data_IF_854552833204
#
_entry.id   IF_854552833204
#
_cell.length_a   1.000
_cell.length_b   1.000
_cell.length_c   1.000
_cell.angle_alpha   90.00
_cell.angle_beta   90.00
_cell.angle_gamma   90.00
#
_symmetry.space_group_name_H-M   'P 1'
#
loop_
_entity.id
_entity.type
_entity.pdbx_description
1 polymer ?
#
# COMPACT_ATOMS: atom_id res chain seq x y z
N UNK A 1 -33.60 -73.14 -47.53
CA UNK A 1 -33.14 -71.74 -48.28
C UNK A 1 -34.16 -70.87 -47.84
N UNK A 2 -33.09 -70.23 -46.67
CA UNK A 2 -33.69 -68.93 -45.88
C UNK A 2 -32.32 -68.08 -44.88
N UNK A 3 -31.13 -68.37 -45.40
CA UNK A 3 -30.29 -67.33 -44.50
C UNK A 3 -30.26 -66.10 -45.07
N UNK A 4 -30.55 -65.79 -46.03
CA UNK A 4 -30.22 -64.52 -46.84
C UNK A 4 -31.25 -63.47 -46.06
N UNK A 5 -32.32 -63.66 -45.39
CA UNK A 5 -33.58 -62.85 -44.97
C UNK A 5 -32.98 -62.06 -43.49
N UNK A 6 -32.12 -63.47 -43.29
CA UNK A 6 -31.76 -62.86 -41.54
C UNK A 6 -30.26 -61.60 -41.68
N UNK A 7 -29.83 -61.94 -42.95
CA UNK A 7 -28.45 -61.48 -42.83
C UNK A 7 -28.69 -59.80 -43.10
N UNK A 8 -29.59 -59.87 -44.40
CA UNK A 8 -30.68 -58.40 -44.61
C UNK A 8 -30.97 -57.73 -43.71
N UNK A 9 -31.26 -58.36 -43.04
CA UNK A 9 -32.31 -57.56 -41.82
C UNK A 9 -31.22 -57.06 -40.57
N UNK A 10 -30.27 -57.76 -40.41
CA UNK A 10 -29.07 -57.32 -39.66
C UNK A 10 -28.73 -56.28 -40.23
N UNK A 11 -28.09 -56.25 -41.21
CA UNK A 11 -27.31 -55.29 -42.22
C UNK A 11 -28.59 -53.59 -42.29
N UNK A 12 -29.96 -54.10 -42.23
CA UNK A 12 -30.53 -53.06 -42.60
C UNK A 12 -30.46 -52.68 -41.07
N UNK A 13 -30.55 -53.28 -40.14
CA UNK A 13 -30.87 -52.83 -39.13
C UNK A 13 -29.29 -52.00 -37.97
N UNK A 14 -28.12 -52.19 -38.95
CA UNK A 14 -26.72 -51.93 -38.50
C UNK A 14 -26.65 -50.65 -39.39
N UNK A 15 -27.50 -50.49 -40.13
CA UNK A 15 -27.55 -49.15 -41.37
C UNK A 15 -27.83 -47.98 -40.95
N UNK A 16 -29.23 -48.29 -40.66
CA UNK A 16 -29.94 -47.72 -39.38
C UNK A 16 -29.40 -46.87 -38.24
N UNK A 17 -28.45 -47.61 -37.42
CA UNK A 17 -27.59 -47.43 -35.90
C UNK A 17 -26.16 -46.38 -36.52
N UNK A 18 -26.61 -46.22 -37.44
CA UNK A 18 -25.01 -45.25 -37.77
C UNK A 18 -25.30 -43.79 -38.67
N UNK A 19 -26.93 -43.20 -38.43
CA UNK A 19 -27.57 -41.99 -38.87
C UNK A 19 -27.14 -41.22 -37.36
N UNK A 20 -26.03 -41.87 -36.35
CA UNK A 20 -25.96 -40.71 -35.36
C UNK A 20 -25.63 -39.54 -36.18
N UNK A 21 -26.42 -38.83 -36.51
CA UNK A 21 -26.31 -37.32 -36.63
C UNK A 21 -25.31 -36.37 -35.94
N UNK A 22 -24.13 -35.96 -36.13
CA UNK A 22 -23.09 -35.54 -35.16
C UNK A 22 -23.97 -34.42 -34.41
N UNK A 23 -23.90 -34.66 -32.89
CA UNK A 23 -24.59 -34.13 -31.88
C UNK A 23 -24.38 -32.37 -32.63
N UNK A 24 -25.03 -31.85 -32.41
CA UNK A 24 -25.67 -30.56 -33.32
C UNK A 24 -25.07 -29.34 -32.28
N UNK A 25 -23.84 -29.00 -32.37
CA UNK A 25 -22.94 -28.27 -31.41
C UNK A 25 -24.43 -27.40 -30.46
N UNK A 26 -24.09 -27.62 -29.21
CA UNK A 26 -25.09 -27.30 -27.99
C UNK A 26 -24.72 -25.61 -28.22
N UNK A 27 -25.20 -24.71 -29.57
CA UNK A 27 -24.91 -23.27 -28.85
C UNK A 27 -25.34 -22.78 -28.10
N UNK A 28 -26.71 -22.81 -27.81
CA UNK A 28 -27.43 -22.36 -26.31
C UNK A 28 -26.50 -22.63 -25.59
N UNK A 29 -26.26 -23.62 -25.03
CA UNK A 29 -25.30 -24.16 -23.43
C UNK A 29 -23.94 -23.50 -23.98
N UNK A 30 -23.33 -23.26 -24.98
CA UNK A 30 -22.19 -22.19 -25.43
C UNK A 30 -21.92 -20.79 -25.02
N UNK A 31 -22.97 -20.56 -26.02
CA UNK A 31 -23.65 -19.02 -25.12
C UNK A 31 -23.73 -18.35 -24.01
N UNK A 32 -24.63 -19.52 -23.39
CA UNK A 32 -24.74 -19.41 -21.99
C UNK A 32 -23.79 -19.39 -21.16
N UNK A 33 -22.51 -20.25 -21.87
CA UNK A 33 -21.31 -20.29 -21.07
C UNK A 33 -20.66 -18.91 -21.15
N UNK A 34 -20.55 -18.54 -22.32
CA UNK A 34 -19.96 -17.28 -22.32
C UNK A 34 -20.20 -16.53 -21.96
N UNK A 35 -21.70 -16.10 -22.08
CA UNK A 35 -22.61 -14.61 -21.31
C UNK A 35 -22.16 -15.02 -19.80
N UNK A 36 -22.15 -16.03 -18.91
CA UNK A 36 -22.09 -16.33 -17.63
C UNK A 36 -20.60 -16.08 -17.32
N UNK A 37 -19.53 -16.16 -18.59
CA UNK A 37 -18.24 -15.97 -17.86
C UNK A 37 -17.72 -14.26 -18.18
N UNK A 38 -18.42 -13.55 -19.38
CA UNK A 38 -18.35 -12.45 -19.08
C UNK A 38 -18.92 -11.55 -18.37
N UNK A 39 -20.47 -12.48 -17.57
CA UNK A 39 -20.81 -11.14 -16.36
C UNK A 39 -19.90 -11.87 -15.32
N UNK A 40 -19.24 -12.92 -14.74
CA UNK A 40 -18.62 -13.43 -14.10
C UNK A 40 -16.98 -12.45 -13.88
N UNK A 41 -16.44 -11.77 -15.26
CA UNK A 41 -15.67 -11.11 -15.14
C UNK A 41 -15.77 -9.43 -15.21
N UNK A 42 -16.99 -9.44 -15.77
CA UNK A 42 -17.17 -7.80 -15.27
C UNK A 42 -17.85 -7.73 -13.87
N UNK A 43 -18.36 -8.80 -13.18
CA UNK A 43 -18.15 -8.71 -11.83
C UNK A 43 -16.71 -8.59 -10.94
N UNK A 44 -15.83 -9.05 -11.47
CA UNK A 44 -14.47 -9.42 -11.30
C UNK A 44 -13.91 -7.82 -11.11
N UNK A 45 -13.93 -7.44 -12.64
CA UNK A 45 -13.42 -5.88 -12.51
C UNK A 45 -14.54 -4.61 -11.80
N UNK A 46 -16.07 -5.49 -11.83
CA UNK A 46 -16.51 -4.14 -10.73
C UNK A 46 -16.02 -4.27 -9.11
N UNK A 47 -15.69 -5.21 -8.93
CA UNK A 47 -15.26 -5.61 -7.55
C UNK A 47 -13.88 -5.21 -6.95
N UNK A 48 -13.19 -5.18 -8.18
CA UNK A 48 -11.76 -4.50 -8.21
C UNK A 48 -11.66 -2.84 -8.02
N UNK A 49 -12.33 -2.63 -8.90
CA UNK A 49 -12.96 -1.33 -9.25
C UNK A 49 -13.12 -0.56 -7.84
N UNK A 50 -14.14 -1.41 -7.34
CA UNK A 50 -14.93 -0.62 -5.97
C UNK A 50 -13.87 -0.97 -5.13
N UNK A 51 -12.82 -1.72 -4.31
CA UNK A 51 -11.91 -2.01 -3.88
C UNK A 51 -10.94 -0.76 -3.85
N UNK A 52 -10.49 -0.37 -5.48
CA UNK A 52 -9.82 0.73 -5.08
C UNK A 52 -10.06 1.90 -4.93
N UNK A 53 -11.41 2.20 -5.13
CA UNK A 53 -12.07 3.20 -4.51
C UNK A 53 -12.49 3.79 -3.01
N UNK A 54 -12.81 2.45 -2.13
CA UNK A 54 -12.63 1.98 -0.74
C UNK A 54 -11.11 2.38 -0.04
N UNK A 55 -9.94 2.05 -0.99
CA UNK A 55 -8.74 2.61 -0.61
C UNK A 55 -8.23 4.02 -1.16
N UNK A 56 -9.17 4.65 -1.85
CA UNK A 56 -8.69 6.04 -1.73
C UNK A 56 -9.53 6.57 -0.89
N UNK A 57 -10.65 6.45 -0.44
CA UNK A 57 -11.69 6.83 0.76
C UNK A 57 -10.96 7.02 2.04
N UNK A 58 -9.86 5.82 2.54
CA UNK A 58 -9.23 5.81 3.32
C UNK A 58 -8.57 6.79 4.12
N UNK A 59 -8.12 7.31 2.91
CA UNK A 59 -6.88 8.09 2.96
C UNK A 59 -7.50 9.81 2.99
N UNK A 60 -8.66 10.05 2.51
CA UNK A 60 -9.04 11.88 1.87
C UNK A 60 -9.19 12.31 3.83
N UNK A 61 -9.90 11.58 5.07
CA UNK A 61 -9.65 12.47 5.71
C UNK A 61 -8.59 12.04 7.26
N UNK A 62 -7.82 12.61 6.23
CA UNK A 62 -6.43 13.27 7.03
C UNK A 62 -6.35 14.37 7.45
N UNK A 63 -6.48 15.06 8.30
CA UNK A 63 -6.19 16.36 8.90
C UNK A 63 -5.25 17.23 8.00
N UNK A 64 -5.35 18.43 7.93
CA UNK A 64 -4.43 19.02 7.53
C UNK A 64 -3.13 18.93 8.61
N UNK A 65 -1.61 19.55 7.67
CA UNK A 65 -0.56 18.91 8.64
C UNK A 65 -0.76 20.24 9.55
N UNK A 66 0.05 19.89 10.53
CA UNK A 66 0.61 20.62 11.41
C UNK A 66 1.72 21.62 10.62
N UNK A 67 1.98 22.82 10.61
CA UNK A 67 3.07 24.00 10.46
C UNK A 67 3.92 23.77 12.08
N UNK A 68 5.05 23.98 11.68
CA UNK A 68 6.04 24.15 12.58
C UNK A 68 5.60 25.46 13.70
N UNK A 69 5.98 25.46 14.48
CA UNK A 69 5.47 26.69 15.68
C UNK A 69 6.96 27.64 15.45
N UNK A 70 6.50 28.80 15.33
CA UNK A 70 7.61 30.31 16.02
C UNK A 70 8.45 29.90 16.22
N UNK A 71 7.99 29.26 17.35
CA UNK A 71 9.75 29.00 18.10
C UNK A 71 9.69 27.48 18.65
N UNK A 72 10.02 27.09 17.71
CA UNK A 72 10.34 25.10 17.78
C UNK A 72 11.65 24.27 18.75
N UNK A 73 12.54 25.94 19.23
CA UNK A 73 13.38 25.98 20.33
C UNK A 73 14.76 25.63 19.82
N UNK A 74 15.84 24.95 20.65
CA UNK A 74 17.07 24.62 20.33
C UNK A 74 17.11 23.31 19.53
N UNK A 75 17.91 23.67 18.74
CA UNK A 75 18.19 22.12 17.32
C UNK A 75 18.78 21.39 17.74
N UNK A 76 18.69 19.78 18.65
CA UNK A 76 18.72 18.68 19.06
C UNK A 76 20.16 17.78 17.92
N UNK A 77 19.27 17.77 16.69
CA UNK A 77 19.82 17.26 15.38
C UNK A 77 19.40 18.04 13.86
N UNK A 78 20.20 18.21 13.36
CA UNK A 78 19.94 18.46 12.02
C UNK A 78 20.67 17.85 10.76
N UNK A 79 19.67 17.36 10.04
CA UNK A 79 20.32 16.32 8.64
C UNK A 79 19.68 16.86 7.43
N UNK A 80 20.36 16.52 6.17
CA UNK A 80 19.78 16.99 4.73
C UNK A 80 19.82 15.60 4.05
N UNK A 81 18.75 15.38 3.04
CA UNK A 81 18.71 14.26 2.24
C UNK A 81 17.76 14.04 1.78
N UNK A 82 17.06 12.94 1.32
CA UNK A 82 15.74 12.44 0.50
C UNK A 82 14.43 11.95 1.18
N UNK A 83 13.39 12.50 0.80
CA UNK A 83 12.18 12.34 1.61
C UNK A 83 11.28 11.05 0.61
N UNK A 84 11.23 10.31 0.96
CA UNK A 84 10.73 8.81 0.34
C UNK A 84 9.32 8.56 -0.07
N UNK A 85 8.74 9.43 0.67
CA UNK A 85 6.88 9.12 1.09
C UNK A 85 6.95 8.42 2.31
N UNK A 86 5.55 9.03 2.98
CA UNK A 86 4.85 8.54 4.01
C UNK A 86 3.84 7.55 3.65
N UNK A 87 3.95 6.51 4.81
CA UNK A 87 2.72 5.18 4.36
C UNK A 87 2.33 4.55 5.50
N UNK A 88 0.65 4.04 5.43
CA UNK A 88 0.35 3.61 6.92
C UNK A 88 1.71 3.12 7.34
N UNK A 89 1.68 3.20 8.79
CA UNK A 89 2.68 2.04 9.79
C UNK A 89 2.51 0.50 9.79
N UNK A 90 4.03 0.28 9.33
CA UNK A 90 3.95 -1.35 8.98
C UNK A 90 3.18 -1.51 7.79
N UNK A 91 2.50 -0.93 6.79
CA UNK A 91 2.37 -1.28 5.27
C UNK A 91 3.39 -0.44 4.52
N UNK A 92 3.73 -0.82 4.44
CA UNK A 92 5.54 0.04 3.50
C UNK A 92 4.94 0.32 2.00
N UNK A 93 4.16 -0.98 1.19
CA UNK A 93 3.28 -0.10 -0.34
C UNK A 93 2.38 0.47 0.22
N UNK A 94 1.51 1.24 1.13
CA UNK A 94 0.08 1.47 1.39
C UNK A 94 0.63 3.19 1.74
N UNK A 95 1.22 3.54 0.22
CA UNK A 95 1.53 5.24 0.01
C UNK A 95 0.32 6.17 0.32
N UNK A 96 0.71 6.71 1.51
CA UNK A 96 -0.36 8.24 1.70
C UNK A 96 -0.06 9.17 0.77
N UNK A 97 -1.24 9.69 -0.09
CA UNK A 97 -1.40 11.08 -1.21
C UNK A 97 -1.55 11.78 -0.64
N UNK A 98 -2.53 12.17 0.36
CA UNK A 98 -2.67 13.55 1.34
C UNK A 98 -1.56 13.86 1.58
N UNK A 99 -1.97 15.23 1.17
CA UNK A 99 -1.28 16.32 1.76
C UNK A 99 -0.36 16.55 1.20
N UNK A 100 0.38 16.20 0.62
CA UNK A 100 1.89 15.87 -0.66
C UNK A 100 2.69 14.96 -0.01
N UNK A 101 2.49 14.43 1.32
CA UNK A 101 3.01 12.74 1.99
C UNK A 101 3.62 11.98 0.84
N UNK A 102 2.70 11.47 -0.30
CA UNK A 102 3.22 10.78 -0.89
C UNK A 102 4.63 10.91 -2.16
N UNK A 103 4.75 12.64 -2.49
CA UNK A 103 5.69 13.15 -3.13
C UNK A 103 7.29 12.72 -2.93
N UNK A 104 8.26 12.37 -3.73
CA UNK A 104 9.61 12.23 -3.22
C UNK A 104 9.81 13.92 -3.25
N UNK A 105 10.84 14.13 -2.19
CA UNK A 105 11.41 15.35 -2.88
C UNK A 105 12.85 15.13 -2.06
N UNK A 106 13.75 16.42 -1.81
CA UNK A 106 14.40 16.42 -0.45
C UNK A 106 13.84 16.80 0.74
N UNK A 107 14.65 16.67 1.58
CA UNK A 107 14.24 16.91 3.01
C UNK A 107 15.80 17.79 4.02
N UNK A 108 15.00 18.40 4.56
CA UNK A 108 16.10 19.22 5.62
C UNK A 108 15.32 18.92 6.96
N UNK A 109 15.57 17.83 7.50
CA UNK A 109 15.26 17.91 8.89
C UNK A 109 15.76 18.61 9.97
N UNK A 110 14.80 18.65 11.24
CA UNK A 110 15.71 20.03 12.32
C UNK A 110 14.76 18.90 13.35
N UNK A 111 15.12 18.14 14.40
CA UNK A 111 14.83 17.50 15.77
C UNK A 111 14.80 18.85 16.98
N UNK A 112 14.05 19.14 17.19
CA UNK A 112 14.01 19.74 18.47
C UNK A 112 12.76 19.49 19.65
N UNK A 113 12.99 19.60 20.58
CA UNK A 113 12.29 19.76 22.00
C UNK A 113 10.82 19.37 21.50
N UNK A 114 10.08 20.93 20.54
CA UNK A 114 8.81 20.62 20.35
C UNK A 114 8.70 19.38 19.19
N UNK A 115 9.26 18.72 18.53
CA UNK A 115 8.94 17.73 17.42
C UNK A 115 9.96 17.49 16.60
N UNK A 116 9.76 17.15 15.31
CA UNK A 116 10.40 17.05 14.43
C UNK A 116 9.70 17.88 13.00
N UNK A 117 10.89 19.16 12.57
CA UNK A 117 10.69 19.67 11.50
C UNK A 117 10.93 19.32 10.22
N UNK A 118 10.35 19.13 8.97
CA UNK A 118 10.44 18.29 7.77
C UNK A 118 10.35 19.67 6.77
N UNK A 119 11.13 20.06 6.47
CA UNK A 119 11.29 21.59 5.24
C UNK A 119 11.80 20.42 4.04
N UNK A 120 10.94 20.59 2.86
CA UNK A 120 10.96 19.82 1.28
C UNK A 120 10.71 20.80 0.59
N UNK A 121 12.25 21.58 0.18
CA UNK A 121 12.47 22.56 -0.96
C UNK A 121 11.72 21.39 -1.98
N UNK A 122 10.59 22.16 -2.68
CA UNK A 122 9.98 22.29 -4.17
C UNK A 122 8.30 21.33 -3.72
N UNK A 123 8.06 20.65 -2.47
CA UNK A 123 6.65 20.18 -1.70
C UNK A 123 6.78 21.07 -0.82
N UNK A 124 5.62 19.99 0.02
CA UNK A 124 4.94 20.64 1.07
C UNK A 124 5.45 20.03 2.54
N UNK A 125 6.07 20.97 3.27
CA UNK A 125 6.77 21.26 4.56
C UNK A 125 5.53 20.50 5.36
N UNK A 126 6.09 19.89 6.36
CA UNK A 126 5.15 19.53 7.93
C UNK A 126 5.98 19.19 9.05
N UNK A 127 5.30 19.43 10.12
CA UNK A 127 5.80 19.32 11.63
C UNK A 127 5.33 18.09 12.18
N UNK A 128 6.13 17.63 12.60
CA UNK A 128 6.04 16.39 13.27
C UNK A 128 5.40 16.89 14.71
N UNK A 129 4.53 17.43 15.71
CA UNK A 129 4.92 17.33 17.56
C UNK A 129 5.08 16.03 18.12
N UNK A 130 6.01 16.40 18.74
CA UNK A 130 6.96 15.26 20.24
C UNK A 130 5.74 14.38 20.64
N UNK A 131 4.81 15.87 21.05
CA UNK A 131 3.64 13.89 21.29
C UNK A 131 2.79 13.49 20.33
N UNK A 132 2.86 13.71 19.06
CA UNK A 132 2.64 12.32 18.23
C UNK A 132 4.09 12.26 17.80
N UNK A 133 5.05 11.46 17.78
CA UNK A 133 5.90 11.06 17.55
C UNK A 133 5.66 9.84 18.28
N UNK A 134 6.13 8.86 17.94
CA UNK A 134 5.94 7.02 18.36
C UNK A 134 7.07 6.25 18.36
N UNK A 135 8.09 6.95 17.75
CA UNK A 135 9.45 6.54 17.66
C UNK A 135 9.92 6.16 16.03
N UNK A 136 11.44 5.94 16.25
CA UNK A 136 11.79 5.82 14.83
C UNK A 136 12.83 4.23 14.84
N UNK A 137 12.59 3.77 13.69
CA UNK A 137 13.56 3.10 13.02
C UNK A 137 14.39 3.01 11.86
N UNK A 138 15.55 1.90 11.75
CA UNK A 138 16.25 1.54 10.34
C UNK A 138 15.75 0.60 9.73
N UNK A 139 14.90 1.06 8.33
CA UNK A 139 14.10 -0.15 7.80
C UNK A 139 15.09 -0.19 5.96
N UNK A 140 14.59 -1.53 5.42
CA UNK A 140 15.03 -1.38 3.85
C UNK A 140 13.61 -1.03 3.21
N UNK A 141 12.82 -0.69 3.46
CA UNK A 141 11.48 0.06 2.34
C UNK A 141 11.22 0.70 2.88
N UNK A 142 10.50 1.33 2.04
CA UNK A 142 9.03 2.49 2.33
C UNK A 142 8.57 3.00 1.03
N UNK A 143 7.70 2.82 1.33
CA UNK A 143 6.70 3.37 -0.26
C UNK A 143 6.80 2.45 -1.61
N UNK A 144 7.30 1.13 -1.26
CA UNK A 144 6.99 0.47 -2.89
C UNK A 144 8.76 0.70 -3.22
N UNK A 145 9.69 0.94 -2.10
CA UNK A 145 10.96 1.04 -2.76
C UNK A 145 11.82 0.60 -1.96
N UNK A 146 13.05 -0.60 -1.99
CA UNK A 146 13.33 -1.17 -0.88
C UNK A 146 15.17 -0.61 -1.35
N UNK A 147 16.14 -0.27 -0.20
CA UNK A 147 17.34 0.03 -0.02
C UNK A 147 18.42 -0.89 0.60
N UNK A 148 19.68 -0.65 0.68
CA UNK A 148 20.72 -1.28 1.55
C UNK A 148 20.26 -1.43 2.87
N UNK A 149 20.36 -2.52 3.60
CA UNK A 149 19.92 -2.54 5.04
C UNK A 149 20.47 -1.16 5.69
N UNK A 150 20.26 -0.41 7.02
CA UNK A 150 19.72 0.37 7.49
C UNK A 150 20.33 1.91 6.87
N UNK A 151 20.08 1.26 5.16
CA UNK A 151 20.31 3.06 4.13
C UNK A 151 18.71 3.75 4.59
N UNK A 152 17.97 3.64 5.76
CA UNK A 152 16.47 4.04 5.42
C UNK A 152 15.99 4.44 6.98
N UNK A 153 16.15 6.14 7.32
CA UNK A 153 15.26 6.24 8.91
C UNK A 153 13.90 6.26 8.13
N UNK A 154 12.96 5.61 9.42
CA UNK A 154 12.22 5.50 9.38
C UNK A 154 11.10 5.86 10.09
N UNK A 155 11.03 7.43 10.75
CA UNK A 155 10.05 7.75 12.07
C UNK A 155 8.71 7.49 11.99
N UNK A 156 7.60 6.32 12.75
CA UNK A 156 6.59 6.32 12.83
C UNK A 156 6.10 7.55 13.95
N UNK A 157 4.87 8.21 13.50
CA UNK A 157 3.92 9.16 14.27
C UNK A 157 2.76 8.91 13.78
N UNK A 158 1.99 9.50 14.73
CA UNK A 158 0.32 9.85 14.66
C UNK A 158 -0.20 10.65 14.24
N UNK A 159 -1.16 11.08 13.44
CA UNK A 159 -1.58 12.12 12.67
C UNK A 159 -3.23 11.35 12.73
N UNK A 160 -4.16 12.24 12.67
CA UNK A 160 -5.81 12.41 12.70
C UNK A 160 -6.34 10.53 12.99
N UNK A 161 -5.68 10.17 14.39
CA UNK A 161 -5.85 8.79 14.35
C UNK A 161 -5.58 7.65 14.11
N UNK A 162 -4.63 7.68 12.86
CA UNK A 162 -3.66 6.93 12.06
C UNK A 162 -2.08 6.67 12.44
N UNK A 163 -1.27 6.06 12.16
CA UNK A 163 -0.18 5.91 12.52
C UNK A 163 0.84 5.55 11.04
N UNK A 164 1.41 6.37 10.43
CA UNK A 164 2.27 6.84 9.83
C UNK A 164 3.58 6.80 9.99
N UNK A 165 4.03 6.23 8.57
CA UNK A 165 5.45 5.97 8.95
C UNK A 165 6.60 6.96 7.86
N UNK A 166 7.01 7.69 7.94
CA UNK A 166 7.83 8.61 7.31
C UNK A 166 9.23 8.18 6.88
N UNK A 167 9.74 8.44 5.57
CA UNK A 167 10.65 7.07 5.52
C UNK A 167 11.91 8.32 4.40
N UNK A 168 13.44 8.68 5.63
CA UNK A 168 14.22 9.73 4.75
C UNK A 168 15.47 9.03 5.24
N UNK A 169 16.08 9.41 3.97
CA UNK A 169 17.75 9.28 3.73
C UNK A 169 18.53 10.36 4.04
N UNK A 170 19.08 10.09 4.92
CA UNK A 170 20.11 11.54 5.04
C UNK A 170 21.51 11.02 4.06
N UNK A 171 21.93 12.48 3.59
CA UNK A 171 22.97 11.84 2.28
C UNK A 171 23.81 11.57 3.02
N UNK A 172 24.37 11.77 4.95
CA UNK A 172 25.34 10.77 5.15
C UNK A 172 24.77 9.48 5.94
N UNK A 173 25.23 8.14 5.38
CA UNK A 173 25.20 6.87 6.24
C UNK A 173 25.17 7.28 7.98
N UNK A 174 26.66 7.72 8.43
CA UNK A 174 26.28 7.59 9.52
C UNK A 174 25.14 7.90 10.28
N UNK A 175 24.86 8.91 10.12
CA UNK A 175 23.23 9.90 10.82
C UNK A 175 22.21 9.07 11.03
N UNK A 176 22.24 7.73 10.32
CA UNK A 176 20.57 7.29 11.02
C UNK A 176 20.28 6.51 12.52
N UNK A 177 21.25 6.18 12.94
CA UNK A 177 21.51 5.53 14.08
C UNK A 177 21.51 6.77 15.37
N UNK A 178 21.77 7.47 15.11
CA UNK A 178 21.90 8.91 16.61
C UNK A 178 20.56 9.50 16.17
N UNK A 179 20.07 9.11 14.58
CA UNK A 179 18.46 9.89 14.86
C UNK A 179 17.22 8.59 15.45
N UNK A 180 17.59 7.48 15.53
CA UNK A 180 17.08 6.56 15.45
C UNK A 180 16.49 6.58 17.93
N UNK A 181 17.87 6.84 17.92
CA UNK A 181 18.43 6.90 19.43
C UNK A 181 17.78 8.14 19.64
N UNK A 182 17.91 9.15 19.58
CA UNK A 182 17.42 10.89 19.47
C UNK A 182 15.82 10.80 19.95
N UNK A 183 15.33 10.49 18.60
CA UNK A 183 13.64 10.08 18.65
C UNK A 183 13.18 9.53 19.47
N UNK A 184 13.90 8.17 19.71
CA UNK A 184 13.58 7.36 21.00
C UNK A 184 12.87 7.54 22.16
N UNK A 185 14.35 8.31 22.80
CA UNK A 185 14.65 9.09 23.53
C UNK A 185 13.31 10.09 24.70
N UNK A 186 13.13 10.96 23.25
CA UNK A 186 11.74 11.43 23.31
C UNK A 186 10.50 10.87 23.68
N UNK A 187 10.51 10.15 23.24
CA UNK A 187 9.10 8.88 23.23
C UNK A 187 9.18 8.54 24.09
N UNK A 188 10.19 7.85 24.65
CA UNK A 188 10.32 7.34 26.13
C UNK A 188 10.17 8.38 27.32
N UNK A 189 10.62 9.45 27.44
CA UNK A 189 10.50 10.08 28.09
C UNK A 189 9.19 11.03 28.17
N UNK A 190 8.44 11.41 26.88
CA UNK A 190 7.12 11.47 27.18
C UNK A 190 5.90 10.78 27.29
N UNK A 191 6.06 9.21 27.45
CA UNK A 191 5.56 8.41 27.73
C UNK A 191 5.66 7.98 29.68
N UNK A 192 6.41 8.40 29.79
CA UNK A 192 7.10 8.45 31.93
C UNK A 192 6.14 9.70 32.19
N UNK A 193 6.11 10.59 31.79
CA UNK A 193 5.33 11.95 32.00
C UNK A 193 4.01 11.60 31.87
N UNK A 194 3.54 11.13 31.16
CA UNK A 194 2.11 10.95 31.13
C UNK A 194 1.19 9.83 31.83
N UNK A 195 2.24 9.05 32.61
CA UNK A 195 2.00 8.61 33.57
C UNK A 195 2.08 8.86 35.20
N UNK A 196 2.88 10.10 35.25
CA UNK A 196 2.76 10.33 36.77
C UNK A 196 1.82 11.88 36.84
N UNK A 197 0.96 11.92 35.84
CA UNK A 197 -0.26 13.07 35.49
C UNK A 197 -1.31 12.54 36.34
#
# INVERSE_FOLDING_TARGET
MTPATLLAAQLTTSLADEEKSASVTNWGGRIGWLVGLALFVALVYWLMREGWKWRGTLQSDLPALPGAPDEPGEARLTMTGRYHGSTTAGQWLDRIVAHGLGTRSRAELTLTDAGLDVVRPGAHDFFVPAARLRGARLDKGIAGKVLSEGGLLVVTWEHGGKLLDSGFRSDRAAEHTEWVEAINSMTEASTTEGAER
#
